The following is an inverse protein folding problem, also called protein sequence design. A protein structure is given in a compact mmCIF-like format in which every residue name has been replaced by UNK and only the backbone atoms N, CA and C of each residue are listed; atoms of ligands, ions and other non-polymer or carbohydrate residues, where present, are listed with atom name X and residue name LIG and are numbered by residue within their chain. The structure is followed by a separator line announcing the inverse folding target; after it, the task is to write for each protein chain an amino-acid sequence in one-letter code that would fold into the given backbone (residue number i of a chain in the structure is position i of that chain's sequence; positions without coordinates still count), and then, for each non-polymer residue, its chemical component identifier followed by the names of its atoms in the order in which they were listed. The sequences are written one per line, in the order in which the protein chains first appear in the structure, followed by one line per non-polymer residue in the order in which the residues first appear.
data_IF_640110507597
#
_entry.id   IF_640110507597
#
_cell.length_a   1.000
_cell.length_b   1.000
_cell.length_c   1.000
_cell.angle_alpha   90.00
_cell.angle_beta   90.00
_cell.angle_gamma   90.00
#
_symmetry.space_group_name_H-M   'P 1'
#
loop_
_entity.id
_entity.type
_entity.pdbx_description
1 polymer ?
#
# COMPACT_ATOMS: atom_id res chain seq x y z
N UNK A 1 43.34 -20.12 -9.21
CA UNK A 1 42.67 -19.97 -7.70
C UNK A 1 41.42 -21.05 -8.32
N UNK A 2 41.34 -22.39 -7.59
CA UNK A 2 40.19 -22.81 -8.12
C UNK A 2 38.95 -22.28 -7.24
N UNK A 3 37.84 -21.60 -7.65
CA UNK A 3 36.22 -21.04 -7.57
C UNK A 3 35.70 -22.28 -7.29
N UNK A 4 36.23 -22.54 -5.96
CA UNK A 4 35.08 -23.42 -5.11
C UNK A 4 33.63 -22.88 -5.06
N UNK A 5 32.63 -23.96 -5.86
CA UNK A 5 31.53 -22.59 -5.47
C UNK A 5 30.91 -22.53 -4.28
N UNK A 6 30.55 -21.29 -3.81
CA UNK A 6 30.53 -20.88 -2.73
C UNK A 6 28.68 -20.20 -2.69
N UNK A 7 27.85 -20.61 -1.34
CA UNK A 7 27.19 -19.95 -1.30
C UNK A 7 27.15 -18.68 -0.21
N UNK A 8 26.31 -17.99 0.37
CA UNK A 8 26.26 -17.11 1.11
C UNK A 8 26.71 -16.96 2.64
N UNK A 9 27.92 -16.76 2.99
CA UNK A 9 28.52 -17.67 4.74
C UNK A 9 27.29 -17.66 5.69
N UNK A 10 27.17 -16.02 4.92
CA UNK A 10 26.03 -15.27 6.05
C UNK A 10 25.01 -16.03 6.69
N UNK A 11 23.88 -16.90 5.75
CA UNK A 11 22.95 -17.94 5.58
C UNK A 11 23.78 -19.62 5.94
N UNK A 12 24.72 -19.62 6.35
CA UNK A 12 25.28 -21.21 6.81
C UNK A 12 24.64 -21.65 7.87
N UNK A 13 24.48 -20.57 9.10
CA UNK A 13 23.48 -21.51 9.85
C UNK A 13 22.41 -21.76 9.94
N UNK A 14 21.59 -20.36 8.88
CA UNK A 14 20.46 -20.39 9.45
C UNK A 14 19.79 -21.67 8.09
N UNK A 15 20.64 -22.18 7.27
CA UNK A 15 20.15 -23.04 6.38
C UNK A 15 20.74 -24.84 7.18
N UNK A 16 21.26 -24.82 8.31
CA UNK A 16 22.06 -25.61 9.02
C UNK A 16 21.30 -26.48 10.12
N UNK A 17 20.44 -25.06 11.05
CA UNK A 17 19.84 -25.06 11.99
C UNK A 17 19.09 -26.30 12.07
N UNK A 18 17.94 -27.01 12.61
CA UNK A 18 17.29 -28.11 13.13
C UNK A 18 15.77 -28.01 13.64
N UNK A 19 16.48 -27.30 14.91
CA UNK A 19 15.63 -26.68 15.65
C UNK A 19 15.39 -25.24 15.92
N UNK A 20 14.00 -24.59 15.91
CA UNK A 20 13.78 -23.05 16.50
C UNK A 20 14.03 -22.42 17.38
N UNK A 21 13.98 -21.31 17.76
CA UNK A 21 14.09 -20.66 18.87
C UNK A 21 13.32 -21.05 20.06
N UNK A 22 12.06 -21.65 19.71
CA UNK A 22 11.23 -22.07 20.62
C UNK A 22 11.30 -23.63 21.05
N UNK A 23 12.07 -24.34 20.59
CA UNK A 23 12.41 -25.83 20.51
C UNK A 23 11.42 -26.86 19.53
N UNK A 24 11.25 -26.04 18.81
CA UNK A 24 10.15 -27.15 18.17
C UNK A 24 11.56 -27.80 16.63
N UNK A 25 11.07 -28.91 16.39
CA UNK A 25 11.82 -28.85 14.90
C UNK A 25 11.59 -27.91 14.10
N UNK A 26 12.34 -27.61 13.23
CA UNK A 26 12.02 -26.37 11.95
C UNK A 26 10.83 -27.42 11.26
N UNK A 27 10.31 -26.03 10.73
CA UNK A 27 8.83 -26.13 9.74
C UNK A 27 8.88 -25.50 8.78
N UNK A 28 9.29 -23.89 9.44
CA UNK A 28 9.68 -22.43 8.78
C UNK A 28 10.39 -21.98 8.15
N UNK A 29 11.04 -22.08 7.30
CA UNK A 29 12.48 -20.63 6.97
C UNK A 29 11.76 -19.49 6.49
N UNK A 30 11.69 -18.38 6.89
CA UNK A 30 11.45 -17.40 6.23
C UNK A 30 12.64 -16.62 6.39
N UNK A 31 12.91 -16.45 4.85
CA UNK A 31 14.38 -15.43 4.48
C UNK A 31 13.76 -14.24 3.82
N UNK A 32 13.89 -12.90 4.46
CA UNK A 32 13.43 -11.36 3.70
C UNK A 32 14.10 -10.68 4.17
N UNK A 33 14.12 -9.68 3.74
CA UNK A 33 15.10 -8.42 3.03
C UNK A 33 14.99 -7.95 1.56
N UNK A 34 15.87 -6.71 1.81
CA UNK A 34 15.99 -6.02 0.54
C UNK A 34 16.26 -6.64 -0.73
N UNK A 35 16.59 -5.77 -1.63
CA UNK A 35 17.00 -6.75 -3.33
C UNK A 35 18.31 -6.91 -2.83
N UNK A 36 19.37 -7.34 -4.11
CA UNK A 36 20.39 -7.53 -3.86
C UNK A 36 21.08 -8.66 -2.73
N UNK A 37 20.34 -8.92 -1.43
CA UNK A 37 20.76 -9.60 -0.57
C UNK A 37 20.93 -11.09 -0.92
N UNK A 38 20.89 -12.19 -2.43
CA UNK A 38 21.29 -13.36 -2.44
C UNK A 38 20.28 -14.07 -1.68
N UNK A 39 19.22 -14.21 -1.67
CA UNK A 39 18.16 -14.73 -0.57
C UNK A 39 18.08 -16.10 -1.72
N UNK A 40 17.45 -15.93 -2.81
CA UNK A 40 16.48 -16.82 -3.74
C UNK A 40 17.96 -17.52 -4.39
N UNK A 41 19.35 -17.15 -4.23
CA UNK A 41 20.48 -17.51 -5.11
C UNK A 41 20.90 -18.95 -4.24
N UNK A 42 20.53 -18.27 -2.78
CA UNK A 42 20.96 -19.00 -1.87
C UNK A 42 20.35 -20.14 -1.66
N UNK A 43 18.79 -20.45 -1.45
CA UNK A 43 17.95 -20.62 -0.92
C UNK A 43 17.94 -22.01 -2.04
N UNK A 44 18.05 -21.48 -3.42
CA UNK A 44 18.58 -22.58 -4.71
C UNK A 44 19.57 -23.36 -4.90
N UNK A 45 20.43 -22.80 -4.13
CA UNK A 45 21.97 -23.32 -3.92
C UNK A 45 21.43 -24.66 -3.77
N UNK A 46 20.97 -24.31 -1.67
CA UNK A 46 21.06 -24.85 -0.76
C UNK A 46 20.05 -26.06 -1.34
N UNK A 47 18.59 -25.67 -1.92
CA UNK A 47 18.02 -26.49 -2.78
C UNK A 47 18.30 -28.12 -3.66
N UNK A 48 19.79 -27.40 -4.65
CA UNK A 48 20.30 -28.32 -5.80
C UNK A 48 21.19 -29.42 -4.57
N UNK A 49 22.09 -28.52 -3.66
CA UNK A 49 22.88 -29.22 -2.78
C UNK A 49 21.91 -30.56 -2.42
N UNK A 50 21.07 -30.39 -1.21
CA UNK A 50 20.28 -31.00 -0.51
C UNK A 50 19.69 -32.37 -1.14
N UNK A 51 18.99 -32.07 -2.60
CA UNK A 51 18.53 -32.57 -3.57
C UNK A 51 19.64 -33.83 -4.50
N UNK A 52 20.59 -33.54 -4.23
CA UNK A 52 21.55 -33.99 -5.02
C UNK A 52 22.33 -35.01 -4.03
N UNK A 53 22.27 -34.49 -2.41
CA UNK A 53 22.83 -35.67 -1.60
C UNK A 53 21.83 -36.77 -0.94
N UNK A 54 20.27 -36.22 -0.82
CA UNK A 54 19.22 -36.89 -0.38
C UNK A 54 18.13 -37.20 -0.93
N UNK A 55 17.20 -37.85 -1.19
CA UNK A 55 15.81 -37.58 -1.77
C UNK A 55 15.20 -36.63 -1.42
N UNK A 56 14.71 -35.35 -2.18
CA UNK A 56 14.24 -34.42 -1.98
C UNK A 56 12.77 -34.12 -2.86
N UNK A 57 11.97 -33.79 -2.60
CA UNK A 57 10.57 -33.36 -3.65
C UNK A 57 10.06 -31.74 -3.24
N UNK A 58 10.50 -30.94 -4.05
CA UNK A 58 10.41 -29.40 -4.16
C UNK A 58 9.13 -29.09 -4.62
N UNK A 59 7.99 -28.49 -4.21
CA UNK A 59 6.82 -28.08 -4.62
C UNK A 59 7.57 -26.58 -4.66
N UNK A 60 8.34 -26.21 -6.03
CA UNK A 60 8.17 -24.18 -5.70
C UNK A 60 7.28 -23.73 -6.64
N UNK A 61 6.85 -22.93 -5.40
CA UNK A 61 5.44 -21.91 -5.97
C UNK A 61 5.69 -20.28 -5.79
N UNK A 62 5.13 -19.93 -6.94
CA UNK A 62 5.23 -18.48 -7.22
C UNK A 62 3.65 -17.80 -7.51
N UNK A 63 3.62 -16.52 -7.51
CA UNK A 63 1.81 -16.26 -7.45
C UNK A 63 1.24 -16.11 -8.77
N UNK A 64 2.30 -15.91 -9.83
CA UNK A 64 2.27 -16.19 -11.30
C UNK A 64 2.88 -17.42 -12.08
N UNK A 65 2.44 -18.13 -12.72
CA UNK A 65 3.18 -19.34 -13.45
C UNK A 65 3.75 -18.98 -14.24
N UNK A 66 3.80 -18.18 -15.37
CA UNK A 66 4.48 -17.68 -16.40
C UNK A 66 5.86 -17.06 -15.95
N UNK A 67 5.79 -16.55 -14.61
CA UNK A 67 7.42 -16.19 -14.52
C UNK A 67 7.76 -16.83 -13.66
N UNK A 68 7.29 -17.84 -13.22
CA UNK A 68 8.36 -18.92 -12.14
C UNK A 68 9.59 -19.91 -13.62
N UNK A 69 9.10 -19.50 -15.11
CA UNK A 69 10.03 -20.09 -15.52
C UNK A 69 11.41 -19.08 -15.97
N UNK A 70 11.04 -17.77 -15.71
CA UNK A 70 12.20 -16.85 -15.97
C UNK A 70 13.22 -16.59 -14.78
N UNK A 71 12.64 -17.08 -13.48
CA UNK A 71 13.48 -16.70 -12.35
C UNK A 71 13.70 -18.29 -11.29
N UNK A 72 12.70 -18.43 -10.56
CA UNK A 72 13.44 -20.28 -9.81
C UNK A 72 13.77 -21.25 -10.78
N UNK A 73 13.16 -21.61 -12.06
CA UNK A 73 13.53 -22.65 -12.62
C UNK A 73 14.71 -22.57 -12.82
N UNK A 74 15.03 -21.40 -13.95
CA UNK A 74 16.06 -20.34 -14.75
C UNK A 74 17.16 -20.70 -13.30
N UNK A 75 17.04 -20.01 -12.22
CA UNK A 75 17.76 -20.16 -11.19
C UNK A 75 18.59 -21.49 -10.53
N UNK A 76 17.58 -22.43 -10.51
CA UNK A 76 18.04 -23.15 -9.88
C UNK A 76 18.96 -24.78 -11.32
N UNK A 77 18.35 -24.35 -12.46
CA UNK A 77 19.40 -24.59 -13.98
C UNK A 77 20.86 -24.30 -13.63
N UNK A 78 21.04 -22.74 -13.50
CA UNK A 78 22.39 -22.15 -13.17
C UNK A 78 22.85 -22.90 -11.69
N UNK A 79 22.40 -23.00 -11.12
CA UNK A 79 23.43 -23.37 -10.03
C UNK A 79 23.30 -24.81 -10.13
N UNK A 80 22.69 -25.99 -10.45
CA UNK A 80 23.04 -27.12 -11.34
C UNK A 80 24.62 -26.81 -11.94
N UNK A 81 25.00 -26.19 -12.75
CA UNK A 81 25.76 -25.99 -13.97
C UNK A 81 26.88 -25.31 -12.94
N UNK A 82 26.53 -24.10 -12.16
CA UNK A 82 27.55 -23.49 -10.87
C UNK A 82 27.88 -24.58 -10.04
N UNK A 83 27.28 -25.53 -9.35
CA UNK A 83 28.02 -26.55 -8.87
C UNK A 83 28.50 -27.67 -9.69
N UNK A 84 28.50 -27.70 -11.09
CA UNK A 84 29.17 -28.97 -11.68
C UNK A 84 28.54 -29.95 -12.01
N UNK A 85 26.67 -29.72 -11.77
CA UNK A 85 25.82 -31.04 -10.98
C UNK A 85 25.21 -31.19 -12.12
N UNK A 86 25.85 -30.77 -14.02
CA UNK A 86 24.66 -31.27 -14.49
C UNK A 86 24.35 -33.04 -14.96
N UNK A 87 25.85 -33.28 -14.94
CA UNK A 87 25.15 -34.86 -15.37
C UNK A 87 24.59 -35.67 -14.30
N UNK A 88 24.08 -34.90 -13.00
CA UNK A 88 23.18 -35.58 -11.93
C UNK A 88 21.56 -35.41 -12.21
N UNK A 89 21.34 -34.24 -12.84
CA UNK A 89 19.82 -33.90 -13.07
C UNK A 89 19.95 -34.38 -14.43
N UNK A 90 18.31 -33.99 -14.71
CA UNK A 90 17.55 -34.25 -16.10
C UNK A 90 16.95 -33.15 -15.82
N UNK A 91 16.71 -31.61 -16.87
CA UNK A 91 15.97 -30.88 -16.73
C UNK A 91 14.58 -30.77 -18.16
N UNK A 92 13.30 -30.42 -17.86
CA UNK A 92 12.25 -30.74 -18.53
C UNK A 92 11.60 -29.18 -18.66
N UNK A 93 11.01 -28.90 -19.51
CA UNK A 93 10.09 -27.74 -19.59
C UNK A 93 9.49 -27.29 -17.98
N UNK A 94 8.73 -28.26 -17.44
CA UNK A 94 7.76 -28.24 -16.45
C UNK A 94 8.54 -28.66 -14.84
N UNK A 95 9.79 -29.94 -15.18
CA UNK A 95 10.39 -30.37 -13.80
C UNK A 95 11.73 -30.41 -14.15
N UNK A 96 12.50 -30.51 -13.13
CA UNK A 96 14.08 -30.57 -12.57
C UNK A 96 14.14 -32.14 -12.08
N UNK A 97 14.80 -32.96 -12.36
CA UNK A 97 14.95 -34.59 -11.78
C UNK A 97 16.19 -34.88 -11.50
N UNK A 98 16.53 -35.45 -10.63
CA UNK A 98 17.83 -36.02 -10.16
C UNK A 98 17.93 -37.42 -10.77
N UNK A 99 18.85 -37.81 -11.38
CA UNK A 99 18.51 -39.33 -12.54
C UNK A 99 18.73 -40.82 -11.78
N UNK A 100 19.01 -40.53 -10.58
CA UNK A 100 19.34 -42.10 -9.40
C UNK A 100 18.38 -41.74 -8.53
N UNK A 101 18.32 -40.48 -7.30
CA UNK A 101 17.92 -40.84 -6.31
C UNK A 101 16.64 -39.97 -5.98
N UNK A 102 15.62 -40.03 -6.77
CA UNK A 102 14.73 -39.73 -6.85
C UNK A 102 13.78 -38.39 -6.59
N UNK A 103 14.88 -37.46 -6.10
CA UNK A 103 14.51 -35.90 -5.78
C UNK A 103 13.96 -35.06 -6.96
N UNK A 104 13.05 -34.32 -6.35
CA UNK A 104 12.16 -33.77 -8.19
C UNK A 104 12.01 -32.38 -7.47
N UNK A 105 12.18 -31.57 -8.46
CA UNK A 105 11.91 -30.03 -8.61
C UNK A 105 10.31 -29.83 -9.75
N UNK A 106 9.22 -29.52 -8.90
CA UNK A 106 8.18 -29.06 -9.82
C UNK A 106 7.93 -27.77 -9.49
N UNK A 107 7.16 -26.88 -10.92
CA UNK A 107 6.82 -25.51 -10.77
C UNK A 107 5.37 -25.26 -10.42
N UNK A 108 4.52 -24.25 -9.77
CA UNK A 108 2.89 -23.78 -9.84
C UNK A 108 2.92 -22.22 -9.69
N UNK A 109 2.13 -21.91 -10.11
CA UNK A 109 1.82 -20.91 -10.01
C UNK A 109 0.23 -21.11 -8.95
N UNK A 110 0.29 -20.47 -8.06
CA UNK A 110 -0.75 -20.15 -6.95
C UNK A 110 -2.19 -19.78 -7.18
N UNK A 111 -1.91 -18.60 -7.90
CA UNK A 111 -3.19 -17.62 -8.44
C UNK A 111 -4.08 -18.39 -9.57
N UNK A 112 -3.74 -19.05 -10.40
CA UNK A 112 -5.23 -20.33 -11.01
C UNK A 112 -4.81 -21.88 -10.48
N UNK A 113 -3.64 -22.22 -10.33
CA UNK A 113 -3.44 -23.13 -10.02
C UNK A 113 -3.85 -24.32 -8.64
N UNK A 114 -4.27 -23.71 -7.96
CA UNK A 114 -3.72 -23.88 -6.20
C UNK A 114 -4.62 -25.27 -5.82
N UNK A 115 -5.43 -25.58 -6.53
CA UNK A 115 -6.20 -26.97 -6.21
C UNK A 115 -5.07 -28.18 -7.42
N UNK A 116 -4.72 -27.73 -8.17
CA UNK A 116 -3.66 -28.65 -8.46
C UNK A 116 -2.11 -29.21 -7.25
N UNK A 117 -2.25 -28.15 -6.64
CA UNK A 117 -0.87 -28.41 -5.77
C UNK A 117 -1.64 -29.23 -4.44
N UNK A 118 -2.78 -30.07 -4.26
CA UNK A 118 -3.54 -30.60 -3.40
C UNK A 118 -2.95 -32.14 -4.06
N UNK A 119 -2.65 -32.32 -5.44
CA UNK A 119 -2.10 -33.61 -5.83
C UNK A 119 -0.82 -33.90 -5.85
N UNK A 120 0.17 -32.57 -5.06
CA UNK A 120 1.67 -33.30 -4.89
C UNK A 120 1.65 -33.43 -3.31
N UNK A 121 2.15 -35.38 -4.04
CA UNK A 121 2.60 -36.08 -2.91
C UNK A 121 3.78 -35.88 -2.53
N UNK A 122 4.30 -36.24 -1.28
CA UNK A 122 5.13 -36.47 -0.65
C UNK A 122 6.26 -35.40 -0.36
N UNK A 123 5.55 -34.72 -0.84
CA UNK A 123 6.49 -33.04 -0.75
C UNK A 123 7.50 -33.03 0.54
N UNK A 124 8.48 -32.83 0.19
CA UNK A 124 10.01 -32.75 1.51
C UNK A 124 10.26 -31.06 1.53
N UNK A 125 9.42 -30.41 0.42
CA UNK A 125 10.11 -28.65 0.86
C UNK A 125 9.10 -28.04 -0.12
N UNK A 126 8.34 -27.01 0.28
CA UNK A 126 7.17 -26.19 -0.46
C UNK A 126 8.24 -25.00 0.04
N UNK A 127 8.59 -24.27 -1.50
CA UNK A 127 9.38 -22.86 -1.38
C UNK A 127 8.67 -22.45 -2.07
N UNK A 128 8.08 -21.05 -1.39
CA UNK A 128 7.48 -20.05 -1.99
C UNK A 128 8.05 -18.82 -2.36
N UNK A 129 8.99 -18.79 -3.22
CA UNK A 129 9.32 -17.35 -3.83
C UNK A 129 8.67 -16.28 -4.56
N UNK A 130 9.19 -14.99 -3.57
CA UNK A 130 8.24 -13.57 -3.86
C UNK A 130 6.97 -13.67 -3.06
N UNK A 131 7.00 -14.14 -2.12
CA UNK A 131 5.83 -14.85 -1.07
C UNK A 131 4.96 -13.74 -0.80
N UNK A 132 5.55 -12.18 -1.03
CA UNK A 132 4.68 -10.82 -0.33
C UNK A 132 3.27 -10.87 -1.10
N UNK A 133 3.19 -11.35 -2.00
CA UNK A 133 1.54 -12.05 -2.58
C UNK A 133 0.84 -13.39 -1.83
N UNK A 134 1.62 -13.82 -1.60
CA UNK A 134 0.56 -14.97 -0.42
C UNK A 134 -0.22 -14.76 0.21
N UNK A 135 -1.66 -14.87 0.13
CA UNK A 135 -2.98 -14.65 1.02
C UNK A 135 -3.02 -15.49 1.92
N UNK A 136 -3.89 -15.28 3.12
CA UNK A 136 -3.76 -16.56 3.96
C UNK A 136 -4.89 -17.65 3.54
N UNK A 137 -5.99 -17.21 2.57
CA UNK A 137 -6.46 -18.42 1.93
C UNK A 137 -6.12 -19.67 1.24
N UNK A 138 -4.74 -18.89 0.80
CA UNK A 138 -3.72 -19.71 -0.33
C UNK A 138 -2.99 -20.60 0.35
N UNK A 139 -2.64 -20.18 1.82
CA UNK A 139 -1.78 -20.66 2.59
C UNK A 139 -2.46 -21.29 3.25
N UNK A 140 -4.24 -21.37 3.69
CA UNK A 140 -4.71 -22.41 4.39
C UNK A 140 -5.15 -23.54 3.22
N UNK A 141 -4.99 -23.62 1.95
CA UNK A 141 -5.16 -24.73 0.81
C UNK A 141 -3.95 -25.00 0.66
N UNK A 142 -2.70 -24.72 0.87
CA UNK A 142 -1.10 -25.02 0.56
C UNK A 142 -0.87 -26.24 1.93
N UNK A 143 -1.07 -25.80 2.65
CA UNK A 143 -0.40 -25.92 4.05
C UNK A 143 -0.81 -27.51 4.57
N UNK A 144 -2.02 -28.03 4.42
CA UNK A 144 -2.17 -29.54 4.76
C UNK A 144 -1.30 -30.17 3.87
N UNK A 145 -1.59 -30.11 2.41
CA UNK A 145 -0.37 -30.76 1.63
C UNK A 145 0.63 -31.03 2.07
N UNK A 146 1.02 -30.13 2.14
CA UNK A 146 2.78 -30.29 3.05
C UNK A 146 3.01 -31.13 3.93
N UNK A 147 2.13 -30.51 5.25
CA UNK A 147 2.51 -30.86 6.56
C UNK A 147 2.33 -32.03 6.82
N UNK A 148 1.32 -32.86 5.81
CA UNK A 148 0.93 -34.49 6.18
C UNK A 148 2.39 -35.15 6.36
N UNK A 149 3.19 -34.66 5.28
CA UNK A 149 4.61 -35.49 5.18
C UNK A 149 5.31 -35.08 6.43
N UNK A 150 6.10 -36.22 6.73
CA UNK A 150 6.97 -35.79 8.23
C UNK A 150 8.15 -35.32 7.80
N UNK A 151 8.82 -34.66 8.74
CA UNK A 151 10.14 -33.53 8.65
C UNK A 151 9.98 -32.44 7.18
N UNK A 152 8.65 -32.13 6.52
CA UNK A 152 8.51 -31.16 5.72
C UNK A 152 8.60 -29.85 6.37
N UNK A 153 9.08 -28.99 5.36
CA UNK A 153 9.74 -27.46 5.41
C UNK A 153 8.91 -26.81 4.60
N UNK A 154 8.27 -25.75 4.77
CA UNK A 154 8.22 -24.87 4.07
C UNK A 154 9.43 -23.39 4.35
N UNK A 155 9.76 -22.83 2.92
CA UNK A 155 10.44 -22.12 2.54
C UNK A 155 9.74 -20.70 2.14
N UNK A 156 9.83 -19.84 2.99
CA UNK A 156 9.08 -18.55 2.77
C UNK A 156 10.27 -17.22 2.12
N UNK A 157 10.22 -17.05 0.74
CA UNK A 157 11.33 -16.07 0.78
C UNK A 157 11.09 -14.60 -0.12
N UNK A 158 11.03 -13.63 0.85
CA UNK A 158 10.07 -12.27 -0.04
C UNK A 158 10.96 -11.01 0.55
N UNK A 159 10.78 -10.00 -0.58
CA UNK A 159 11.23 -9.11 -0.47
C UNK A 159 9.96 -7.87 0.59
N UNK A 160 9.66 -7.28 1.58
CA UNK A 160 8.27 -7.12 2.60
C UNK A 160 8.39 -5.71 1.87
N UNK A 161 6.58 -6.11 1.08
CA UNK A 161 6.14 -5.00 0.79
C UNK A 161 5.06 -3.94 1.88
N UNK A 162 4.50 -4.38 2.21
CA UNK A 162 3.81 -4.05 3.20
C UNK A 162 3.45 -4.56 4.79
N UNK A 163 3.67 -3.64 5.75
CA UNK A 163 3.67 -4.37 7.27
C UNK A 163 2.27 -4.98 7.63
N UNK A 164 1.21 -4.47 6.63
CA UNK A 164 -0.22 -5.32 6.64
C UNK A 164 -0.64 -6.71 5.91
N UNK A 165 0.99 -6.92 5.07
CA UNK A 165 0.62 -8.39 4.28
C UNK A 165 0.69 -9.48 5.53
N UNK A 166 0.01 -10.70 4.89
CA UNK A 166 -0.37 -11.51 5.45
C UNK A 166 1.10 -12.37 5.89
N UNK A 167 1.78 -12.54 4.70
CA UNK A 167 3.06 -13.19 5.05
C UNK A 167 3.92 -12.29 5.98
N UNK A 168 3.60 -10.82 6.01
CA UNK A 168 4.91 -10.28 6.99
C UNK A 168 4.12 -10.48 8.44
N UNK A 169 2.75 -10.42 8.81
CA UNK A 169 2.40 -10.77 9.60
C UNK A 169 2.38 -11.91 10.42
N UNK A 170 2.57 -12.95 9.36
CA UNK A 170 2.41 -14.34 10.07
C UNK A 170 3.66 -14.99 10.33
N UNK A 171 4.53 -14.34 9.33
CA UNK A 171 6.02 -15.33 9.58
C UNK A 171 6.90 -14.77 10.27
N UNK A 172 6.86 -13.21 10.03
CA UNK A 172 7.91 -11.86 10.38
C UNK A 172 7.65 -11.73 11.96
N UNK A 173 6.26 -11.07 12.21
CA UNK A 173 5.63 -10.57 13.65
C UNK A 173 5.23 -11.82 14.24
N UNK A 174 4.34 -12.98 14.21
CA UNK A 174 4.24 -13.69 14.66
C UNK A 174 4.36 -14.80 13.95
N UNK A 175 5.47 -15.15 14.20
CA UNK A 175 5.21 -16.40 13.60
C UNK A 175 4.88 -17.71 14.21
N UNK A 176 4.56 -18.85 12.99
CA UNK A 176 3.97 -19.93 13.72
C UNK A 176 5.63 -20.81 14.46
N UNK A 177 5.05 -21.79 15.31
CA UNK A 177 5.69 -22.76 16.36
C UNK A 177 6.96 -23.42 15.48
N UNK A 178 8.13 -23.68 15.41
CA UNK A 178 9.01 -24.02 14.23
C UNK A 178 9.62 -23.36 13.75
N UNK A 179 9.41 -21.96 13.68
CA UNK A 179 10.09 -20.96 12.81
C UNK A 179 11.01 -20.47 12.85
N UNK A 180 12.61 -20.36 11.61
CA UNK A 180 13.35 -19.67 11.70
C UNK A 180 13.04 -18.45 10.91
N UNK A 181 13.07 -17.50 11.11
CA UNK A 181 13.16 -16.13 11.02
C UNK A 181 14.51 -15.59 10.30
N UNK A 182 14.76 -14.69 9.57
CA UNK A 182 16.36 -14.41 9.52
C UNK A 182 15.69 -13.11 8.00
N UNK A 183 16.15 -11.63 8.81
CA UNK A 183 16.50 -11.17 7.60
C UNK A 183 17.82 -10.72 7.70
N UNK A 184 18.11 -10.74 5.74
CA UNK A 184 19.00 -10.47 5.45
C UNK A 184 19.18 -9.41 4.45
N UNK A 185 20.36 -8.58 4.27
CA UNK A 185 20.51 -7.48 3.36
C UNK A 185 21.45 -7.20 2.40
N UNK A 186 21.46 -6.50 1.33
CA UNK A 186 22.72 -5.88 0.43
C UNK A 186 23.99 -5.92 1.26
N UNK A 187 24.60 -5.73 2.64
CA UNK A 187 25.60 -5.50 3.04
C UNK A 187 26.41 -6.62 3.77
N UNK A 188 25.15 -8.13 3.80
CA UNK A 188 25.51 -9.36 4.11
C UNK A 188 25.85 -9.79 2.27
N UNK A 189 25.94 -10.03 1.75
CA UNK A 189 26.40 -9.89 0.35
C UNK A 189 27.61 -10.00 -0.34
N UNK A 190 28.61 -10.87 -0.22
CA UNK A 190 29.74 -10.79 -0.43
C UNK A 190 29.98 -10.79 -2.13
N UNK A 191 29.23 -10.80 -3.14
CA UNK A 191 29.02 -11.39 -4.25
C UNK A 191 28.59 -10.04 -4.89
N UNK A 192 28.52 -9.05 -4.58
CA UNK A 192 28.13 -7.81 -5.35
C UNK A 192 28.93 -6.99 -6.18
N UNK A 193 28.78 -6.87 -7.33
CA UNK A 193 29.45 -5.92 -8.40
C UNK A 193 29.65 -4.60 -7.57
N UNK A 194 30.79 -3.83 -7.75
CA UNK A 194 31.25 -2.28 -7.04
C UNK A 194 29.70 -1.25 -7.70
N UNK A 195 29.29 -1.79 -9.00
CA UNK A 195 28.40 -1.16 -10.32
C UNK A 195 27.42 -1.02 -9.35
N UNK A 196 26.63 -2.15 -8.49
CA UNK A 196 25.70 -2.53 -7.71
C UNK A 196 25.76 -1.68 -6.31
N UNK A 197 26.57 -1.52 -5.78
CA UNK A 197 27.18 -0.62 -4.76
C UNK A 197 26.88 0.99 -4.73
N UNK A 198 27.35 1.19 -5.96
CA UNK A 198 27.43 2.56 -6.41
C UNK A 198 26.01 2.83 -6.67
N UNK A 199 25.18 1.88 -7.19
CA UNK A 199 23.62 2.21 -7.37
C UNK A 199 22.56 2.38 -6.40
N UNK A 200 23.07 1.31 -5.40
CA UNK A 200 22.56 1.54 -3.94
C UNK A 200 23.14 2.86 -3.34
N UNK A 201 23.60 3.46 -3.71
CA UNK A 201 24.45 4.51 -3.09
C UNK A 201 23.81 5.69 -3.71
N UNK A 202 23.51 5.80 -4.45
CA UNK A 202 23.06 6.89 -5.61
C UNK A 202 21.73 7.05 -5.09
N UNK A 203 20.60 5.79 -5.04
CA UNK A 203 19.23 5.92 -4.94
C UNK A 203 19.03 6.09 -2.79
N UNK A 204 20.18 5.84 -2.07
CA UNK A 204 20.06 5.97 -1.11
C UNK A 204 20.36 7.76 -0.84
N UNK A 205 20.87 8.27 -1.52
CA UNK A 205 21.04 9.86 -1.69
C UNK A 205 19.91 10.53 -2.20
N UNK A 206 19.32 9.93 -2.95
CA UNK A 206 18.03 10.32 -3.69
C UNK A 206 17.28 10.55 -3.01
N UNK A 207 16.77 9.11 -2.68
CA UNK A 207 15.03 8.87 -1.77
C UNK A 207 15.67 7.67 -0.90
N UNK A 208 15.98 8.51 0.68
CA UNK A 208 16.09 7.54 1.93
C UNK A 208 15.03 6.19 2.20
N UNK A 209 13.51 6.99 1.67
CA UNK A 209 12.85 5.79 2.54
C UNK A 209 12.27 4.66 1.36
N UNK A 210 13.08 5.37 0.01
CA UNK A 210 13.12 4.45 -1.49
C UNK A 210 14.01 3.16 -0.77
N UNK A 211 15.36 3.85 -0.41
CA UNK A 211 16.59 3.27 -0.18
C UNK A 211 15.79 1.53 0.84
N UNK A 212 15.78 2.39 2.37
CA UNK A 212 15.30 1.16 2.92
C UNK A 212 14.04 -0.07 2.54
N UNK A 213 13.14 0.89 1.74
CA UNK A 213 12.32 -0.30 1.23
C UNK A 213 12.87 -1.46 0.50
N UNK A 214 13.52 -0.81 -0.82
CA UNK A 214 14.36 -1.65 -1.37
C UNK A 214 15.28 -2.52 -1.38
N UNK A 215 16.22 -2.27 -0.43
CA UNK A 215 17.55 -2.72 0.14
C UNK A 215 17.68 -2.88 1.33
N UNK A 216 16.85 -2.42 2.59
CA UNK A 216 17.14 -3.04 3.31
C UNK A 216 15.46 -3.34 4.06
N UNK A 217 14.91 -3.97 3.32
CA UNK A 217 13.57 -4.85 3.32
C UNK A 217 12.69 -4.34 4.41
N UNK A 218 13.03 -2.95 4.75
CA UNK A 218 11.59 -2.60 5.25
C UNK A 218 10.25 -2.10 4.84
N UNK A 219 9.53 -2.95 5.37
CA UNK A 219 8.09 -2.52 4.84
C UNK A 219 7.46 -1.43 4.50
N UNK A 220 6.91 -0.59 3.96
CA UNK A 220 5.51 0.83 3.75
C UNK A 220 4.84 0.29 4.60
N UNK A 221 4.78 1.64 5.22
CA UNK A 221 3.17 1.10 6.00
C UNK A 221 1.71 1.22 5.08
N UNK A 222 2.46 1.96 4.15
CA UNK A 222 1.11 2.00 3.25
C UNK A 222 1.24 1.63 2.01
N UNK A 223 0.17 0.97 0.73
CA UNK A 223 0.85 0.61 -0.53
C UNK A 223 0.93 2.07 -1.27
N UNK A 224 1.72 1.69 -2.41
CA UNK A 224 2.09 2.87 -3.52
C UNK A 224 0.73 3.54 -4.30
N UNK A 225 -0.05 2.22 -4.26
CA UNK A 225 -1.11 2.92 -5.15
C UNK A 225 -2.48 3.64 -4.14
N UNK A 226 -1.98 4.08 -2.78
CA UNK A 226 -3.22 4.80 -2.44
C UNK A 226 -2.90 6.68 -2.89
N UNK A 227 -3.58 7.16 -2.38
CA UNK A 227 -4.07 8.34 -3.45
C UNK A 227 -2.84 9.29 -2.20
N UNK A 228 -3.44 9.26 -0.53
CA UNK A 228 -2.39 9.96 0.21
C UNK A 228 -1.88 9.37 1.11
N UNK A 229 -0.49 9.57 1.45
CA UNK A 229 0.15 8.30 2.34
C UNK A 229 0.10 8.49 3.99
N UNK A 230 -0.41 8.10 4.37
CA UNK A 230 -0.26 7.85 5.98
C UNK A 230 0.89 8.72 6.65
N UNK A 231 2.12 8.51 6.34
CA UNK A 231 3.40 9.39 6.38
C UNK A 231 3.04 10.78 6.23
N UNK A 232 2.21 11.27 5.31
CA UNK A 232 2.09 12.57 4.76
C UNK A 232 0.90 13.03 6.19
N UNK A 233 0.20 12.67 6.17
CA UNK A 233 -1.09 12.66 7.56
C UNK A 233 -0.35 12.74 8.50
N UNK A 234 0.29 12.13 8.77
CA UNK A 234 1.19 11.91 10.24
C UNK A 234 2.08 13.02 10.64
N UNK A 235 2.96 13.46 9.63
CA UNK A 235 3.49 14.82 9.52
C UNK A 235 2.54 16.02 9.65
N UNK A 236 1.39 16.33 8.96
CA UNK A 236 0.87 17.31 9.21
C UNK A 236 0.04 17.11 10.48
N UNK A 237 0.23 16.39 11.49
CA UNK A 237 -0.21 16.76 12.62
C UNK A 237 0.57 17.89 13.34
N UNK A 238 -0.65 18.93 13.77
CA UNK A 238 0.31 20.31 14.31
C UNK A 238 1.69 20.71 13.29
N UNK A 239 1.77 20.64 12.18
CA UNK A 239 1.93 21.07 11.16
C UNK A 239 2.31 22.57 11.68
N UNK A 240 1.11 23.76 11.58
CA UNK A 240 0.90 24.91 11.63
C UNK A 240 2.10 25.51 12.61
N UNK A 241 2.12 24.91 14.08
CA UNK A 241 2.90 24.42 14.97
C UNK A 241 4.33 24.62 15.32
N UNK A 242 4.59 24.27 14.17
CA UNK A 242 6.09 23.42 13.74
C UNK A 242 6.71 24.07 12.39
N UNK A 243 6.44 24.57 11.40
CA UNK A 243 6.61 25.04 10.20
C UNK A 243 6.16 26.79 10.42
N UNK A 244 6.53 27.45 10.15
CA UNK A 244 6.44 29.10 10.14
C UNK A 244 5.45 29.31 9.63
N UNK A 245 4.59 30.64 9.18
CA UNK A 245 3.95 30.99 8.25
C UNK A 245 2.33 31.48 8.55
N UNK A 246 1.39 32.07 8.35
CA UNK A 246 0.49 32.88 8.58
C UNK A 246 -0.64 31.41 7.73
N UNK A 247 -1.17 30.30 9.07
CA UNK A 247 -1.85 29.10 8.53
C UNK A 247 -3.31 29.54 8.27
N UNK A 248 -3.76 30.41 9.43
CA UNK A 248 -5.28 31.10 9.58
C UNK A 248 -5.33 31.52 8.83
N UNK A 249 -6.82 31.61 8.13
CA UNK A 249 -7.55 32.31 7.38
C UNK A 249 -9.27 32.59 7.34
N UNK A 250 -9.61 32.69 6.04
CA UNK A 250 -11.42 32.42 5.81
C UNK A 250 -12.01 31.07 6.42
N UNK A 251 -12.59 31.00 7.04
CA UNK A 251 -12.86 29.70 7.60
C UNK A 251 -14.28 28.67 6.51
N UNK A 252 -14.01 27.73 6.43
CA UNK A 252 -15.38 27.08 5.21
C UNK A 252 -15.32 25.43 6.27
N UNK A 253 -16.53 25.32 6.15
CA UNK A 253 -17.60 24.12 6.50
C UNK A 253 -17.83 22.91 5.18
N UNK A 254 -17.19 21.87 5.16
CA UNK A 254 -17.38 21.01 4.43
C UNK A 254 -18.43 19.61 4.90
N UNK A 255 -18.98 19.16 4.53
CA UNK A 255 -20.45 18.89 4.63
C UNK A 255 -20.60 17.39 3.50
N UNK A 256 -20.79 16.33 3.66
CA UNK A 256 -20.71 15.12 2.99
C UNK A 256 -22.42 14.55 3.85
N UNK A 257 -23.14 14.45 2.71
CA UNK A 257 -24.46 14.05 3.24
C UNK A 257 -24.73 12.63 3.20
N UNK A 258 -24.70 12.12 4.18
CA UNK A 258 -25.39 10.37 4.28
C UNK A 258 -26.80 10.46 3.40
N UNK A 259 -26.63 9.29 2.23
CA UNK A 259 -27.43 8.70 1.75
C UNK A 259 -28.74 7.85 2.29
N UNK A 260 -28.24 6.94 2.30
CA UNK A 260 -29.47 5.89 2.74
C UNK A 260 -28.85 4.87 3.74
N UNK A 261 -29.04 3.94 4.80
CA UNK A 261 -28.79 3.01 5.47
C UNK A 261 -27.77 3.43 6.60
N UNK A 262 -26.86 2.80 6.70
CA UNK A 262 -25.81 2.78 7.66
C UNK A 262 -24.28 3.99 7.47
N UNK A 263 -24.51 4.53 6.38
CA UNK A 263 -24.33 5.93 5.84
C UNK A 263 -24.26 6.91 7.26
N UNK A 264 -23.22 8.09 7.55
CA UNK A 264 -23.78 9.08 8.29
C UNK A 264 -23.15 9.99 7.65
N UNK A 265 -23.43 11.39 8.22
CA UNK A 265 -23.11 12.79 7.69
C UNK A 265 -22.46 13.06 8.27
N UNK A 266 -21.41 13.74 7.69
CA UNK A 266 -20.20 14.03 8.34
C UNK A 266 -20.06 15.71 8.26
N UNK A 267 -18.87 16.39 8.87
CA UNK A 267 -18.42 18.13 8.78
C UNK A 267 -17.22 18.29 9.24
N UNK A 268 -16.67 18.68 8.27
CA UNK A 268 -15.28 19.22 8.77
C UNK A 268 -14.94 20.35 8.65
N UNK A 269 -14.40 21.18 9.32
CA UNK A 269 -14.38 22.63 9.63
C UNK A 269 -12.74 22.88 9.33
N UNK A 270 -12.40 24.05 8.13
CA UNK A 270 -11.04 24.55 8.20
C UNK A 270 -11.25 26.22 8.42
N UNK A 271 -10.14 26.52 9.35
CA UNK A 271 -9.49 27.65 9.50
C UNK A 271 -8.35 27.91 8.30
N UNK A 272 -8.28 28.35 6.79
CA UNK A 272 -7.51 28.62 5.62
C UNK A 272 -6.65 27.44 5.72
N UNK A 273 -5.71 26.84 5.98
CA UNK A 273 -4.93 25.33 5.67
C UNK A 273 -5.28 24.76 6.69
N UNK A 274 -5.82 24.68 8.00
CA UNK A 274 -5.48 24.00 9.27
C UNK A 274 -7.10 23.35 9.20
N UNK A 275 -7.05 22.05 9.46
CA UNK A 275 -8.40 21.68 10.01
C UNK A 275 -8.45 21.74 11.32
N UNK A 276 -9.70 22.53 11.92
CA UNK A 276 -9.92 22.74 13.55
C UNK A 276 -11.36 22.19 13.66
N UNK A 277 -11.72 21.66 12.98
CA UNK A 277 -13.26 20.77 13.57
C UNK A 277 -13.46 19.45 12.45
N UNK A 278 -13.92 18.28 13.45
CA UNK A 278 -14.46 17.38 13.14
C UNK A 278 -15.81 16.66 13.49
N UNK A 279 -16.77 16.75 12.83
CA UNK A 279 -17.99 15.86 13.74
C UNK A 279 -18.80 14.67 12.81
N UNK A 280 -19.27 14.36 13.19
CA UNK A 280 -19.88 12.75 12.66
C UNK A 280 -21.44 12.16 13.38
N UNK A 281 -22.51 12.36 12.46
CA UNK A 281 -23.48 12.07 13.20
C UNK A 281 -24.24 10.70 12.03
N UNK A 282 -25.45 9.90 12.76
CA UNK A 282 -26.75 9.25 11.95
C UNK A 282 -28.04 9.76 11.54
N UNK A 283 -28.15 10.11 10.34
CA UNK A 283 -29.81 10.75 9.83
C UNK A 283 -29.44 10.69 8.50
N UNK A 284 -30.81 10.00 8.47
CA UNK A 284 -31.34 9.71 6.55
C UNK A 284 -31.67 10.69 6.01
N UNK A 285 -32.67 10.64 4.96
CA UNK A 285 -33.22 11.36 4.03
C UNK A 285 -33.71 12.27 4.71
N UNK A 286 -34.80 11.12 5.24
CA UNK A 286 -35.92 11.89 6.22
C UNK A 286 -35.55 13.27 7.37
N UNK A 287 -34.57 12.90 7.48
CA UNK A 287 -33.67 13.69 8.58
C UNK A 287 -33.04 15.15 7.85
N UNK A 288 -32.99 14.95 6.38
CA UNK A 288 -32.28 16.02 5.88
C UNK A 288 -32.01 17.55 5.97
N UNK A 289 -33.50 18.39 6.45
CA UNK A 289 -33.42 19.69 7.10
C UNK A 289 -32.80 19.69 8.41
N UNK A 290 -32.72 18.44 9.05
CA UNK A 290 -32.36 18.74 10.87
C UNK A 290 -30.77 18.55 10.79
N UNK A 291 -30.39 17.23 9.15
CA UNK A 291 -28.57 17.63 9.47
C UNK A 291 -27.99 19.00 8.72
N UNK A 292 -28.89 19.44 8.11
CA UNK A 292 -28.60 20.83 7.49
C UNK A 292 -28.68 22.13 7.99
N UNK A 293 -28.98 22.06 9.38
CA UNK A 293 -29.38 22.95 10.52
C UNK A 293 -28.05 22.76 11.43
N UNK A 294 -27.74 21.35 11.72
CA UNK A 294 -26.96 21.48 12.37
C UNK A 294 -25.43 21.48 11.79
N UNK A 295 -25.10 21.23 10.80
CA UNK A 295 -24.03 22.07 9.68
C UNK A 295 -24.12 23.90 9.62
N UNK A 296 -25.41 24.23 9.61
CA UNK A 296 -25.62 25.71 9.54
C UNK A 296 -25.10 25.90 11.25
N UNK A 297 -25.48 25.44 12.23
CA UNK A 297 -24.99 25.47 13.87
C UNK A 297 -23.39 25.64 13.93
N UNK A 298 -22.78 24.79 13.29
CA UNK A 298 -21.17 24.20 13.05
C UNK A 298 -20.91 25.34 12.46
N UNK A 299 -21.23 25.81 11.15
CA UNK A 299 -20.59 27.07 10.63
C UNK A 299 -20.76 28.34 11.69
N UNK A 300 -22.02 28.44 11.78
CA UNK A 300 -22.00 29.95 12.76
C UNK A 300 -21.16 29.92 14.43
N UNK A 301 -20.63 28.96 14.53
CA UNK A 301 -20.24 28.59 15.75
C UNK A 301 -18.63 28.61 15.43
N UNK A 302 -18.48 28.30 14.28
CA UNK A 302 -17.07 28.61 13.73
C UNK A 302 -16.65 29.91 13.15
N UNK A 303 -17.74 30.46 13.06
CA UNK A 303 -17.97 32.07 12.00
C UNK A 303 -17.55 31.43 11.10
N UNK A 304 -17.94 30.31 10.39
CA UNK A 304 -17.41 29.97 8.82
C UNK A 304 -18.13 30.91 7.70
N UNK A 305 -17.04 31.23 6.81
CA UNK A 305 -17.84 32.43 5.83
C UNK A 305 -18.38 31.57 4.57
N UNK A 306 -18.41 30.29 4.47
CA UNK A 306 -18.84 29.40 3.71
C UNK A 306 -19.34 28.04 4.38
N UNK A 307 -20.41 27.42 3.77
CA UNK A 307 -20.93 25.78 3.62
C UNK A 307 -20.64 25.44 2.42
N UNK A 308 -19.57 24.23 2.26
CA UNK A 308 -19.54 23.48 1.03
C UNK A 308 -20.56 22.20 0.88
N UNK A 309 -21.51 21.61 0.27
CA UNK A 309 -21.79 20.30 0.51
C UNK A 309 -21.98 19.46 -0.73
N UNK A 310 -21.79 17.87 -0.92
CA UNK A 310 -22.07 17.23 -1.92
C UNK A 310 -23.62 17.67 -2.16
N UNK A 311 -23.78 17.76 -3.54
CA UNK A 311 -24.67 18.13 -4.58
C UNK A 311 -25.26 16.68 -4.99
N UNK A 312 -25.06 15.84 -4.88
CA UNK A 312 -25.30 14.24 -5.71
C UNK A 312 -26.17 13.57 -4.59
N UNK A 313 -27.14 12.83 -5.33
CA UNK A 313 -27.81 12.13 -4.64
C UNK A 313 -29.33 13.11 -3.99
N UNK A 314 -29.10 12.27 -2.39
CA UNK A 314 -29.95 13.29 -1.13
C UNK A 314 -29.48 14.66 -1.34
N UNK A 315 -28.08 14.51 -1.52
CA UNK A 315 -27.42 16.33 -1.12
C UNK A 315 -28.20 17.24 -1.94
N UNK A 316 -28.16 16.58 -2.95
CA UNK A 316 -29.06 17.59 -3.96
C UNK A 316 -30.27 18.73 -3.36
N UNK A 317 -30.79 18.77 -2.60
CA UNK A 317 -31.90 19.07 -1.65
C UNK A 317 -31.29 20.11 -0.53
N UNK A 318 -29.96 20.55 -0.01
CA UNK A 318 -29.30 20.53 0.93
C UNK A 318 -29.23 21.76 0.72
N UNK A 319 -29.16 22.55 -0.27
CA UNK A 319 -28.89 23.63 -0.70
C UNK A 319 -30.16 24.95 -0.15
N UNK A 320 -31.32 24.04 -0.50
CA UNK A 320 -32.45 24.49 0.10
C UNK A 320 -32.72 25.01 1.35
N UNK A 321 -32.54 23.42 1.71
CA UNK A 321 -32.64 23.69 3.30
C UNK A 321 -31.70 24.55 4.10
N UNK A 322 -30.70 24.86 3.52
CA UNK A 322 -29.80 25.99 4.24
C UNK A 322 -30.25 27.16 4.02
N UNK A 323 -30.92 27.59 2.58
CA UNK A 323 -31.33 28.95 2.21
C UNK A 323 -32.42 29.05 3.26
N UNK A 324 -33.44 28.16 3.72
CA UNK A 324 -34.81 28.39 4.31
C UNK A 324 -34.64 29.05 5.88
N UNK A 325 -33.67 28.02 6.43
CA UNK A 325 -32.24 28.56 7.58
C UNK A 325 -31.76 29.67 7.36
N UNK A 326 -31.92 30.53 6.86
CA UNK A 326 -31.41 31.52 6.60
C UNK A 326 -29.65 31.77 6.14
N UNK A 327 -29.30 30.60 5.58
CA UNK A 327 -27.93 30.35 5.53
C UNK A 327 -27.65 30.76 3.97
N UNK A 328 -27.22 31.86 3.07
CA UNK A 328 -27.35 31.84 1.64
C UNK A 328 -25.60 31.39 1.27
N UNK A 329 -24.55 31.35 1.89
CA UNK A 329 -23.29 31.69 1.72
C UNK A 329 -22.59 29.70 1.73
N UNK A 330 -23.30 29.44 0.85
CA UNK A 330 -22.98 28.03 0.46
C UNK A 330 -22.28 27.42 -0.94
N UNK A 331 -22.05 26.71 -0.85
CA UNK A 331 -21.44 26.15 -2.68
C UNK A 331 -21.61 24.51 -2.73
N UNK A 332 -22.00 24.54 -4.09
CA UNK A 332 -22.13 22.57 -4.07
C UNK A 332 -21.09 22.08 -4.79
N UNK A 333 -20.57 21.16 -4.33
CA UNK A 333 -19.69 19.83 -4.64
C UNK A 333 -20.14 18.88 -5.61
N UNK A 334 -20.12 19.10 -6.81
CA UNK A 334 -20.21 17.95 -8.02
C UNK A 334 -19.25 16.65 -7.87
N UNK A 335 -18.84 16.08 -6.99
CA UNK A 335 -18.22 14.79 -6.97
C UNK A 335 -17.41 14.30 -8.81
N UNK A 336 -18.66 13.61 -9.50
CA UNK A 336 -18.73 13.41 -10.97
C UNK A 336 -18.69 14.43 -12.09
N UNK A 337 -18.89 15.43 -11.29
CA UNK A 337 -18.79 16.93 -12.12
C UNK A 337 -17.39 17.08 -12.92
N UNK A 338 -17.48 18.14 -13.83
CA UNK A 338 -15.86 18.55 -14.44
C UNK A 338 -15.24 18.66 -13.62
N UNK A 339 -14.13 19.24 -14.25
CA UNK A 339 -12.83 19.57 -13.92
C UNK A 339 -13.06 20.63 -13.79
N UNK A 340 -12.11 21.20 -12.71
CA UNK A 340 -11.82 23.04 -12.24
C UNK A 340 -10.46 23.23 -13.69
N UNK A 341 -10.64 24.35 -14.12
CA UNK A 341 -9.48 24.78 -15.10
C UNK A 341 -9.28 23.96 -15.93
N UNK A 342 -9.66 23.38 -16.81
CA UNK A 342 -9.72 22.24 -17.99
C UNK A 342 -8.34 22.29 -18.57
N UNK A 343 -8.08 23.57 -18.74
CA UNK A 343 -6.77 23.49 -19.94
C UNK A 343 -5.43 23.98 -18.73
N UNK A 344 -5.56 24.47 -17.77
CA UNK A 344 -4.40 24.23 -17.07
C UNK A 344 -3.86 23.46 -16.55
N UNK A 345 -2.59 22.98 -16.48
CA UNK A 345 -1.87 21.97 -16.40
C UNK A 345 -1.50 21.39 -14.87
N UNK A 346 -1.77 20.18 -14.68
CA UNK A 346 -1.72 19.66 -13.52
C UNK A 346 0.11 19.53 -13.00
N UNK A 347 0.29 20.36 -11.83
CA UNK A 347 1.51 20.31 -11.57
C UNK A 347 2.88 20.78 -12.32
N UNK A 348 3.87 20.08 -12.10
CA UNK A 348 5.02 20.21 -13.10
C UNK A 348 4.71 19.13 -14.36
N UNK A 349 3.51 18.48 -14.56
CA UNK A 349 3.20 18.06 -15.69
C UNK A 349 3.06 18.79 -17.02
N UNK A 350 3.28 17.89 -18.44
CA UNK A 350 2.95 18.72 -19.83
C UNK A 350 1.30 18.24 -19.72
N UNK A 351 0.85 17.94 -19.14
CA UNK A 351 -0.65 17.81 -18.78
C UNK A 351 -2.18 17.97 -18.33
N UNK A 352 -2.97 18.55 -18.88
CA UNK A 352 -4.44 19.33 -18.77
C UNK A 352 -4.88 18.92 -17.71
N UNK A 353 -5.52 19.31 -16.64
CA UNK A 353 -6.04 19.13 -15.78
C UNK A 353 -7.37 17.95 -16.21
N UNK A 354 -8.06 18.68 -17.69
CA UNK A 354 -9.06 17.34 -17.84
C UNK A 354 -8.88 15.96 -19.11
N UNK A 355 -7.55 15.87 -18.96
CA UNK A 355 -7.08 14.85 -19.79
C UNK A 355 -6.20 13.87 -18.74
N UNK A 356 -5.82 15.04 -17.49
CA UNK A 356 -5.24 13.97 -16.31
C UNK A 356 -6.37 13.49 -15.33
N UNK A 357 -7.61 14.21 -14.83
CA UNK A 357 -8.22 13.75 -13.76
C UNK A 357 -9.88 13.14 -14.45
N UNK A 358 -10.33 12.13 -14.50
CA UNK A 358 -11.19 11.52 -14.47
C UNK A 358 -12.90 12.37 -14.26
N UNK A 359 -12.49 13.39 -13.13
CA UNK A 359 -13.87 14.08 -12.33
C UNK A 359 -13.20 15.42 -11.69
N UNK A 360 -14.01 16.13 -10.90
CA UNK A 360 -13.35 16.85 -9.62
C UNK A 360 -13.25 15.89 -8.62
N UNK A 361 -14.08 14.87 -7.92
CA UNK A 361 -13.90 14.64 -6.95
C UNK A 361 -12.20 13.61 -7.04
N UNK A 362 -11.56 13.35 -8.32
CA UNK A 362 -10.71 12.98 -8.35
C UNK A 362 -9.36 14.20 -8.41
N UNK A 363 -9.73 15.41 -9.13
CA UNK A 363 -8.94 16.50 -8.99
C UNK A 363 -8.59 17.49 -7.53
N UNK A 364 -9.74 17.28 -6.90
CA UNK A 364 -9.44 17.38 -5.42
C UNK A 364 -8.94 16.87 -4.32
N UNK A 365 -8.95 15.93 -4.50
CA UNK A 365 -8.35 14.65 -4.29
C UNK A 365 -6.76 14.58 -4.23
N UNK A 366 -6.08 14.54 -5.87
CA UNK A 366 -4.84 14.33 -5.81
C UNK A 366 -4.15 16.36 -5.37
N UNK A 367 -4.95 17.42 -5.37
CA UNK A 367 -4.11 18.80 -5.10
C UNK A 367 -4.64 18.56 -3.30
N UNK A 368 -5.31 18.07 -2.59
CA UNK A 368 -4.97 17.84 -1.17
C UNK A 368 -3.63 16.70 -1.24
N UNK A 369 -3.75 15.62 -1.77
CA UNK A 369 -2.96 14.76 -1.71
C UNK A 369 -1.44 15.59 -1.76
N UNK A 370 -0.81 16.38 -3.00
CA UNK A 370 -0.37 17.95 -2.92
C UNK A 370 0.36 18.39 -1.65
N UNK A 371 -0.48 19.08 -1.21
CA UNK A 371 -0.72 19.48 0.11
C UNK A 371 0.02 18.89 0.97
N UNK A 372 -0.21 17.81 1.47
CA UNK A 372 -0.22 17.25 2.65
C UNK A 372 1.24 16.34 2.48
N UNK A 373 1.61 16.29 0.78
CA UNK A 373 3.31 15.68 0.31
C UNK A 373 4.16 17.24 0.86
N UNK A 374 3.65 18.29 0.37
CA UNK A 374 4.37 19.96 0.65
C UNK A 374 4.20 19.96 2.32
N UNK A 375 3.44 19.32 3.35
CA UNK A 375 3.67 19.37 4.34
C UNK A 375 4.74 18.40 4.99
N UNK A 376 4.66 17.23 4.62
CA UNK A 376 5.63 16.07 5.11
C UNK A 376 6.87 17.14 4.98
N UNK A 377 6.95 17.26 3.68
CA UNK A 377 8.46 17.89 2.91
C UNK A 377 9.34 19.35 4.18
N UNK A 378 8.38 19.90 4.31
CA UNK A 378 8.06 20.94 4.79
C UNK A 378 8.39 20.47 6.68
N UNK A 379 7.66 19.71 6.94
CA UNK A 379 8.38 19.18 8.50
C UNK A 379 9.47 18.22 8.33
N UNK A 380 9.83 16.88 7.48
CA UNK A 380 10.71 16.22 7.66
C UNK A 380 11.97 16.91 6.97
N UNK A 381 11.89 17.20 6.21
CA UNK A 381 12.86 17.82 4.81
C UNK A 381 13.23 19.14 5.36
N UNK A 382 12.38 19.71 5.54
CA UNK A 382 13.09 21.47 5.83
C UNK A 382 13.00 22.55 4.62
N UNK A 383 11.88 21.62 3.32
CA UNK A 383 11.75 22.01 2.47
C UNK A 383 10.50 23.74 2.34
N UNK A 384 11.06 24.92 1.64
CA UNK A 384 9.69 25.82 1.86
C UNK A 384 8.65 25.44 1.35
N UNK A 385 7.53 25.67 1.32
CA UNK A 385 6.04 25.98 0.46
C UNK A 385 5.21 26.96 1.25
N UNK A 386 4.50 27.62 0.22
CA UNK A 386 3.83 28.59 0.50
C UNK A 386 2.25 28.00 1.13
N UNK A 387 2.34 28.60 2.41
CA UNK A 387 1.28 27.74 3.64
C UNK A 387 0.05 27.72 2.44
N UNK A 388 -0.70 28.32 1.89
CA UNK A 388 -1.76 27.40 1.33
C UNK A 388 -1.26 26.63 -0.05
N UNK A 389 -0.15 26.13 0.04
CA UNK A 389 -0.20 25.07 -0.38
C UNK A 389 0.21 23.84 0.03
N UNK A 390 -0.42 24.00 1.73
CA UNK A 390 -0.26 22.98 2.98
C UNK A 390 -1.30 22.88 3.64
N UNK A 391 -1.14 21.67 4.29
CA UNK A 391 -1.93 21.44 4.93
C UNK A 391 -2.03 21.43 6.56
N UNK A 392 -2.85 21.48 7.70
CA UNK A 392 -2.26 21.12 8.86
C UNK A 392 -3.58 20.44 9.41
N UNK A 393 -3.42 19.31 10.18
CA UNK A 393 -4.04 18.68 11.13
C UNK A 393 -4.26 19.04 12.52
N UNK A 394 -5.20 19.94 13.46
CA UNK A 394 -4.97 20.16 14.79
C UNK A 394 -5.28 18.71 15.71
N UNK A 395 -4.34 18.91 16.71
CA UNK A 395 -4.16 18.04 17.60
C UNK A 395 -5.49 18.09 18.69
N UNK A 396 -6.39 19.30 18.78
CA UNK A 396 -7.01 19.84 19.40
C UNK A 396 -8.43 19.40 18.81
N UNK A 397 -8.59 18.84 17.36
CA UNK A 397 -10.19 18.23 17.14
C UNK A 397 -10.18 16.92 18.02
N UNK A 398 -11.71 15.96 18.08
CA UNK A 398 -11.72 15.21 18.78
C UNK A 398 -10.59 14.04 18.10
N UNK A 399 -10.33 13.44 19.30
CA UNK A 399 -9.12 12.38 18.68
C UNK A 399 -9.60 10.99 18.02
N UNK A 400 -10.56 11.01 18.17
CA UNK A 400 -11.37 9.19 17.79
C UNK A 400 -11.55 9.94 16.40
N UNK A 401 -12.02 11.08 15.94
CA UNK A 401 -12.30 11.46 14.95
C UNK A 401 -11.42 11.97 13.68
N UNK A 402 -10.31 12.39 14.56
CA UNK A 402 -8.80 12.52 14.01
C UNK A 402 -8.47 11.42 13.12
N UNK A 403 -8.20 10.15 14.39
CA UNK A 403 -7.98 9.13 13.91
C UNK A 403 -8.27 8.42 12.63
N UNK A 404 -9.75 8.79 12.83
CA UNK A 404 -10.38 8.00 11.47
C UNK A 404 -10.11 9.04 10.41
N UNK A 405 -10.22 10.16 10.36
CA UNK A 405 -9.81 11.03 9.36
C UNK A 405 -8.57 10.64 8.60
N UNK A 406 -7.45 10.21 9.32
CA UNK A 406 -6.32 9.84 9.03
C UNK A 406 -6.44 8.12 8.26
N UNK A 407 -7.03 7.54 8.65
CA UNK A 407 -7.47 6.12 8.02
C UNK A 407 -8.44 6.22 7.12
N UNK A 408 -9.36 7.08 6.98
CA UNK A 408 -10.13 7.20 5.79
C UNK A 408 -9.56 8.18 4.53
N UNK A 409 -8.60 8.60 4.82
CA UNK A 409 -7.70 9.56 4.04
C UNK A 409 -6.82 8.61 3.25
N UNK A 410 -5.95 8.06 4.39
CA UNK A 410 -5.01 6.90 4.02
C UNK A 410 -5.46 5.94 3.36
N UNK A 411 -7.00 5.41 2.69
CA UNK A 411 -7.42 4.39 2.37
C UNK A 411 -7.38 4.08 1.21
N UNK A 412 -8.29 5.15 0.54
CA UNK A 412 -8.65 5.40 -1.41
C UNK A 412 -7.61 4.56 -1.81
N UNK A 413 -7.75 4.05 -2.80
CA UNK A 413 -6.11 3.51 -3.88
C UNK A 413 -6.65 4.89 -5.34
N UNK A 414 -5.89 4.74 -5.72
CA UNK A 414 -5.29 5.39 -7.45
C UNK A 414 -6.01 4.74 -8.35
N UNK A 415 -7.00 4.78 -8.87
CA UNK A 415 -7.71 4.08 -10.12
C UNK A 415 -7.81 4.86 -11.03
N UNK A 416 -8.08 4.02 -12.43
CA UNK A 416 -7.92 5.00 -14.01
C UNK A 416 -9.47 4.72 -14.42
N UNK A 417 -10.16 5.52 -15.53
CA UNK A 417 -11.22 5.82 -15.90
C UNK A 417 -10.77 4.38 -17.33
N UNK A 418 -11.46 4.55 -18.26
CA UNK A 418 -11.51 3.58 -19.33
C UNK A 418 -10.71 4.44 -20.57
N UNK A 419 -10.52 5.92 -20.51
CA UNK A 419 -9.60 6.54 -20.84
C UNK A 419 -8.38 6.79 -20.23
N UNK A 420 -7.39 5.72 -19.27
CA UNK A 420 -6.49 6.31 -19.09
C UNK A 420 -6.60 7.54 -17.65
N UNK A 421 -7.37 7.99 -17.32
CA UNK A 421 -7.22 9.47 -16.85
C UNK A 421 -7.63 8.81 -15.19
N UNK A 422 -6.57 9.27 -14.32
CA UNK A 422 -6.79 9.36 -12.47
C UNK A 422 -8.30 9.55 -12.34
N UNK A 423 -8.43 8.71 -11.10
CA UNK A 423 -9.84 8.20 -10.37
C UNK A 423 -9.25 7.67 -9.00
N UNK A 424 -10.24 8.23 -7.97
CA UNK A 424 -9.96 7.79 -6.43
C UNK A 424 -10.95 6.59 -6.79
N UNK A 425 -10.51 5.54 -6.12
CA UNK A 425 -11.52 4.34 -6.14
C UNK A 425 -13.11 4.71 -5.70
N UNK A 426 -13.84 3.68 -5.93
CA UNK A 426 -15.63 4.08 -5.56
C UNK A 426 -15.49 3.31 -4.09
N UNK A 427 -16.92 4.27 -3.73
CA UNK A 427 -17.26 3.82 -2.35
C UNK A 427 -17.90 1.65 -3.02
N UNK A 428 -17.91 1.76 -4.01
CA UNK A 428 -18.41 -0.18 -4.56
C UNK A 428 -17.08 -0.78 -4.85
N UNK A 429 -15.85 -0.53 -4.67
CA UNK A 429 -14.96 -0.92 -4.67
C UNK A 429 -14.28 -0.66 -2.88
N UNK A 430 -14.30 -0.06 -2.63
CA UNK A 430 -13.68 -0.09 -1.17
C UNK A 430 -14.85 -1.03 -0.34
N UNK A 431 -16.07 -0.78 -0.62
CA UNK A 431 -17.48 -2.14 -0.24
C UNK A 431 -16.50 -3.18 -0.24
N UNK A 432 -16.12 -3.97 -1.41
CA UNK A 432 -15.89 -5.28 -2.20
C UNK A 432 -14.23 -5.52 -1.15
N UNK A 433 -14.05 -4.24 -0.55
CA UNK A 433 -12.36 -4.42 0.27
C UNK A 433 -12.89 -4.72 1.87
N UNK A 434 -14.12 -4.72 2.02
CA UNK A 434 -14.67 -4.72 3.55
C UNK A 434 -14.88 -3.20 4.46
N UNK A 435 -14.24 -2.12 3.29
CA UNK A 435 -14.27 -0.86 3.97
C UNK A 435 -15.13 0.27 3.36
N UNK A 436 -15.69 0.56 4.91
CA UNK A 436 -16.90 1.79 5.28
C UNK A 436 -16.29 2.77 4.11
N UNK A 437 -17.81 3.86 4.11
CA UNK A 437 -18.08 4.92 3.23
C UNK A 437 -16.81 5.92 3.97
N UNK A 438 -15.75 6.12 3.48
CA UNK A 438 -14.62 7.24 3.94
C UNK A 438 -15.50 8.75 4.14
N UNK A 439 -16.70 9.06 4.91
CA UNK A 439 -17.10 10.22 5.00
C UNK A 439 -16.81 11.51 5.81
N UNK A 440 -15.72 11.04 6.70
CA UNK A 440 -15.24 12.04 7.21
C UNK A 440 -14.03 12.91 5.79
N UNK A 441 -13.61 12.14 5.57
CA UNK A 441 -12.49 12.14 4.31
C UNK A 441 -13.58 12.86 2.81
N UNK A 442 -14.27 12.29 2.99
CA UNK A 442 -15.44 13.27 2.08
C UNK A 442 -15.81 15.07 2.47
N UNK A 443 -15.88 14.90 3.34
CA UNK A 443 -16.46 16.32 4.26
C UNK A 443 -14.86 17.02 3.85
N UNK A 444 -14.06 16.46 4.46
CA UNK A 444 -12.92 17.40 4.33
C UNK A 444 -12.32 17.45 3.08
N UNK A 445 -12.35 16.58 2.47
CA UNK A 445 -12.44 17.28 0.37
C UNK A 445 -13.37 18.25 0.20
N UNK A 446 -14.16 17.85 0.30
CA UNK A 446 -15.17 19.61 0.11
C UNK A 446 -15.00 20.65 0.89
N UNK A 447 -14.71 20.80 2.00
CA UNK A 447 -13.95 22.10 2.88
C UNK A 447 -12.97 22.44 1.83
N UNK A 448 -11.94 21.93 1.47
CA UNK A 448 -10.47 21.96 0.89
C UNK A 448 -11.04 22.37 -0.55
N UNK A 449 -12.29 22.24 -1.55
CA UNK A 449 -12.50 22.20 -2.49
C UNK A 449 -12.85 23.75 -3.04
N UNK A 450 -13.11 24.77 -1.97
CA UNK A 450 -13.56 26.12 -2.19
C UNK A 450 -12.83 26.89 -3.22
N UNK A 451 -11.72 26.49 -2.52
CA UNK A 451 -10.57 27.77 -3.74
C UNK A 451 -10.32 27.43 -4.97
N UNK A 452 -10.91 25.74 -5.53
CA UNK A 452 -10.72 25.49 -6.98
C UNK A 452 -12.00 25.92 -7.39
N UNK A 453 -13.27 25.86 -7.04
CA UNK A 453 -14.61 26.38 -7.55
C UNK A 453 -14.69 27.89 -7.43
N UNK A 454 -13.95 28.81 -6.69
CA UNK A 454 -14.02 30.52 -6.70
C UNK A 454 -13.38 31.10 -7.60
N UNK A 455 -12.28 29.98 -8.17
CA UNK A 455 -11.67 30.28 -9.54
C UNK A 455 -12.53 30.18 -10.79
N UNK A 456 -13.68 29.19 -10.71
CA UNK A 456 -14.52 28.91 -12.00
C UNK A 456 -15.38 30.08 -12.27
N UNK A 457 -15.85 30.49 -11.08
CA UNK A 457 -16.96 32.17 -11.60
C UNK A 457 -16.16 33.00 -12.13
N UNK A 458 -14.76 33.48 -11.66
CA UNK A 458 -14.37 34.57 -11.86
C UNK A 458 -13.73 34.12 -13.76
N UNK A 459 -13.72 33.11 -14.60
CA UNK A 459 -13.44 32.79 -15.40
C UNK A 459 -14.78 32.86 -16.10
N UNK A 460 -15.80 32.61 -15.80
CA UNK A 460 -17.21 32.55 -16.79
C UNK A 460 -17.78 33.27 -16.76
N UNK A 461 -17.46 34.45 -16.02
CA UNK A 461 -17.63 36.22 -16.20
C UNK A 461 -16.86 37.17 -17.02
N UNK A 462 -15.54 36.50 -17.87
CA UNK A 462 -14.77 37.03 -19.18
C UNK A 462 -14.79 36.35 -20.08
#
# INVERSE_FOLDING_TARGET
MSNNPTLNPALRDFWKTRTAPDGHSVRFRTLYGGRMSSKSHDAAGVAIARANFMEQRFLCLRMYQNRIADSVYTLLKDKISYFGLDKNFKIYADAIEHKTNGSLFRFYGMARNIDEIKSFEKASVAWIEEAHNLTEEMFRVIRPTIMRNEGAEFWVTFNPKLATDFVYKRFVLSPPPGTLVRLINYPENPFLSQTALEDIESVKAEDFEEYQHVYLGVPRDNDDRVVIKRSWLMAAIDAHKKVGGNWFGGKTVGYDVADSGDDKNASTTMDGSVCIGLDEWKGGEDELRESAMRVKLTAERAQASHIGYDSIGVGAGTGSHLNAAGWRRHFKFNAGGKVSDPKKKYGDTRINNEDFFANLKAQTWWLTADRFRNTYLAVTKGREFPVDQMISLSSECDSKLLDKLIDELSTPMRDFDNSGKVKVESKKDLAKRDIMSPNIADSFIIANSRGLLARRTASEIL
#
